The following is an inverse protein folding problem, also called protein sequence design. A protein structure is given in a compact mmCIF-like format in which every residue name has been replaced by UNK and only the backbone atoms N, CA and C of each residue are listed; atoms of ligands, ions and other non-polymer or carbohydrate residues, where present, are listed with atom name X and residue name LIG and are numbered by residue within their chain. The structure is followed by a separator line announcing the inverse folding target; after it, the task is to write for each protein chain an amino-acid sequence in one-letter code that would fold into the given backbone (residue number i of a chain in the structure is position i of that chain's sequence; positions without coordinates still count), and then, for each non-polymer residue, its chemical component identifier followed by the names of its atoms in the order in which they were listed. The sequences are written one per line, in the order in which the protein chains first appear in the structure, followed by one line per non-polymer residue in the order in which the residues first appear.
data_IF_512641337549
#
_entry.id   IF_512641337549
#
_cell.length_a   1.000
_cell.length_b   1.000
_cell.length_c   1.000
_cell.angle_alpha   90.00
_cell.angle_beta   90.00
_cell.angle_gamma   90.00
#
_symmetry.space_group_name_H-M   'P 1'
#
loop_
_entity.id
_entity.type
_entity.pdbx_description
1 polymer ?
#
# COMPACT_ATOMS: atom_id res chain seq x y z
N UNK A 1 -14.74 -0.74 3.96
CA UNK A 1 -13.95 -0.93 2.87
C UNK A 1 -13.21 -2.26 2.51
N UNK A 2 -13.14 -2.86 1.11
CA UNK A 2 -12.37 -3.98 1.33
C UNK A 2 -11.13 -3.68 0.62
N UNK A 3 -9.63 -3.98 0.39
CA UNK A 3 -8.88 -3.43 0.09
C UNK A 3 -7.96 -4.47 -0.32
N UNK A 4 -7.62 -4.86 -1.64
CA UNK A 4 -7.07 -6.06 -2.42
C UNK A 4 -5.46 -5.19 -2.16
N UNK A 5 -4.66 -5.29 -1.32
CA UNK A 5 -2.87 -5.37 -1.00
C UNK A 5 -2.30 -6.21 -1.78
N UNK A 6 -1.10 -5.74 -2.91
CA UNK A 6 -0.47 -6.96 -3.50
C UNK A 6 1.16 -6.42 -3.68
N UNK A 7 1.70 -7.38 -3.74
CA UNK A 7 3.32 -7.18 -3.48
C UNK A 7 4.07 -8.11 -4.39
N UNK A 8 5.47 -8.11 -4.99
CA UNK A 8 6.48 -8.69 -5.42
C UNK A 8 6.26 -9.84 -5.78
N UNK A 9 5.13 -10.74 -6.18
CA UNK A 9 4.73 -11.84 -7.19
C UNK A 9 3.46 -11.27 -7.63
N UNK A 10 3.41 -11.84 -8.96
CA UNK A 10 2.13 -12.16 -9.50
C UNK A 10 1.41 -13.60 -9.12
N UNK A 11 0.04 -13.65 -8.54
CA UNK A 11 -0.98 -14.34 -8.16
C UNK A 11 -1.68 -15.09 -8.75
N UNK A 12 -1.62 -16.17 -9.31
CA UNK A 12 -2.75 -16.51 -10.47
C UNK A 12 -3.93 -16.56 -10.34
N UNK A 13 -4.23 -16.49 -9.04
CA UNK A 13 -6.02 -16.47 -8.25
C UNK A 13 -6.19 -15.08 -9.20
N UNK A 14 -5.34 -13.73 -9.31
CA UNK A 14 -5.56 -12.55 -9.36
C UNK A 14 -5.73 -12.37 -10.79
N UNK A 15 -4.20 -13.29 -11.32
CA UNK A 15 -4.24 -13.21 -12.93
C UNK A 15 -5.04 -14.05 -13.13
N UNK A 16 -6.16 -14.05 -13.41
CA UNK A 16 -7.05 -14.90 -13.81
C UNK A 16 -8.81 -14.76 -14.33
N UNK A 17 -9.14 -15.31 -15.35
CA UNK A 17 -10.49 -15.10 -15.70
C UNK A 17 -11.66 -14.92 -14.20
N UNK A 18 -11.47 -15.62 -13.44
CA UNK A 18 -12.03 -16.01 -12.29
C UNK A 18 -11.83 -14.33 -11.23
N UNK A 19 -11.28 -13.12 -11.41
CA UNK A 19 -11.01 -12.49 -10.38
C UNK A 19 -12.38 -11.49 -10.15
N UNK A 20 -13.05 -11.49 -11.04
CA UNK A 20 -13.86 -11.04 -10.62
C UNK A 20 -14.79 -11.47 -9.42
N UNK A 21 -14.99 -13.04 -9.44
CA UNK A 21 -15.76 -14.37 -8.60
C UNK A 21 -14.77 -13.96 -7.25
N UNK A 22 -13.81 -13.66 -7.25
CA UNK A 22 -13.01 -14.02 -6.32
C UNK A 22 -12.59 -12.19 -5.42
N UNK A 23 -12.44 -11.81 -5.97
CA UNK A 23 -11.96 -10.07 -5.37
C UNK A 23 -13.40 -8.90 -6.07
N UNK A 24 -14.01 -9.37 -6.88
CA UNK A 24 -15.17 -7.92 -7.32
C UNK A 24 -15.90 -7.36 -6.26
N UNK A 25 -15.70 -8.19 -4.94
CA UNK A 25 -16.27 -7.15 -3.72
C UNK A 25 -15.17 -6.26 -2.99
N UNK A 26 -14.03 -6.06 -3.68
CA UNK A 26 -12.78 -5.17 -3.12
C UNK A 26 -13.38 -3.72 -3.66
N UNK A 27 -13.35 -2.70 -2.69
CA UNK A 27 -13.32 -1.48 -2.85
C UNK A 27 -12.19 -0.79 -3.77
N UNK A 28 -10.83 -1.24 -3.53
CA UNK A 28 -10.12 -0.69 -3.94
C UNK A 28 -8.49 -1.30 -3.74
N UNK A 29 -7.23 -0.89 -4.91
CA UNK A 29 -6.27 -1.75 -4.93
C UNK A 29 -5.38 -0.77 -4.49
N UNK A 30 -4.36 -1.56 -3.61
CA UNK A 30 -2.87 -1.02 -3.55
C UNK A 30 -2.01 -1.74 -3.54
N UNK A 31 -1.07 -1.55 -4.34
CA UNK A 31 0.23 -2.26 -4.86
C UNK A 31 1.47 -1.81 -4.77
N UNK A 32 2.16 -2.79 -3.83
CA UNK A 32 3.32 -2.14 -2.89
C UNK A 32 4.56 -2.60 -3.34
N UNK A 33 4.84 -2.72 -4.99
CA UNK A 33 5.95 -2.57 -5.82
C UNK A 33 6.31 -4.08 -6.12
N UNK A 34 7.37 -4.00 -6.99
CA UNK A 34 8.04 -5.16 -7.22
C UNK A 34 6.88 -6.26 -8.40
N UNK A 35 5.91 -5.57 -9.21
CA UNK A 35 4.85 -5.89 -9.58
C UNK A 35 4.76 -5.39 -11.36
N UNK A 36 5.11 -6.20 -11.86
CA UNK A 36 4.55 -5.79 -13.47
C UNK A 36 3.78 -4.93 -13.91
N UNK A 37 3.61 -3.99 -15.00
CA UNK A 37 2.71 -3.19 -15.41
C UNK A 37 1.20 -3.92 -16.32
N UNK A 38 1.28 -4.86 -16.89
CA UNK A 38 0.60 -5.68 -17.65
C UNK A 38 -0.41 -6.02 -16.19
N UNK A 39 0.70 -6.43 -15.49
CA UNK A 39 -0.51 -7.19 -14.23
C UNK A 39 -0.94 -6.63 -13.82
N UNK A 40 -0.82 -5.60 -13.39
CA UNK A 40 -1.42 -3.95 -12.27
C UNK A 40 -2.50 -3.26 -13.96
N UNK A 41 -2.34 -3.51 -15.07
CA UNK A 41 -3.25 -2.96 -16.23
C UNK A 41 -4.17 -4.27 -15.86
N UNK A 42 -4.19 -5.39 -16.18
CA UNK A 42 -5.27 -6.37 -16.35
C UNK A 42 -5.95 -6.28 -14.92
N UNK A 43 -5.44 -6.17 -13.34
CA UNK A 43 -6.40 -5.88 -12.57
C UNK A 43 -6.98 -4.79 -12.56
N UNK A 44 -6.57 -3.80 -12.84
CA UNK A 44 -7.35 -2.02 -13.34
C UNK A 44 -8.78 -2.83 -14.22
N UNK A 45 -8.08 -3.25 -15.21
CA UNK A 45 -9.21 -3.82 -16.52
C UNK A 45 -10.18 -4.51 -15.73
N UNK A 46 -9.79 -5.50 -14.88
CA UNK A 46 -11.14 -6.29 -14.49
C UNK A 46 -11.72 -5.91 -13.15
N UNK A 47 -11.21 -5.31 -12.42
CA UNK A 47 -12.13 -4.57 -10.85
C UNK A 47 -12.42 -3.33 -11.55
N UNK A 48 -12.36 -2.89 -12.08
CA UNK A 48 -12.50 -1.45 -12.33
C UNK A 48 -12.33 -0.53 -11.00
N UNK A 49 -12.10 -0.92 -10.22
CA UNK A 49 -11.72 0.30 -9.12
C UNK A 49 -10.50 1.05 -8.69
N UNK A 50 -10.44 1.92 -7.89
CA UNK A 50 -9.38 2.76 -8.03
C UNK A 50 -7.93 1.78 -7.72
N UNK A 51 -7.06 2.10 -8.57
CA UNK A 51 -5.22 0.90 -8.25
C UNK A 51 -4.13 2.17 -7.96
N UNK A 52 -4.05 2.08 -6.11
CA UNK A 52 -2.69 2.91 -5.79
C UNK A 52 -2.05 1.86 -6.06
N UNK A 53 -0.32 2.52 -6.25
CA UNK A 53 0.74 1.77 -6.27
C UNK A 53 2.08 3.05 -5.95
N UNK A 54 3.03 2.15 -5.17
CA UNK A 54 4.46 2.65 -5.00
C UNK A 54 5.22 1.61 -5.94
N UNK A 55 6.75 2.19 -6.86
CA UNK A 55 7.37 1.44 -7.20
C UNK A 55 8.12 0.83 -6.54
N UNK A 56 8.99 -0.65 -6.48
CA UNK A 56 9.65 -1.78 -5.91
C UNK A 56 10.74 -1.40 -6.36
N UNK A 57 12.22 -1.91 -5.77
CA UNK A 57 13.33 -1.94 -6.54
C UNK A 57 13.85 -2.46 -7.57
N UNK A 58 12.51 -3.70 -8.61
CA UNK A 58 12.72 -4.80 -9.29
C UNK A 58 12.02 -3.91 -10.61
N UNK A 59 11.78 -2.69 -10.79
CA UNK A 59 11.07 -2.32 -11.84
C UNK A 59 11.27 -2.29 -13.18
N UNK A 60 10.52 -2.86 -14.06
CA UNK A 60 10.98 -3.62 -15.55
C UNK A 60 10.61 -1.94 -16.46
N UNK A 61 11.12 -1.48 -16.74
CA UNK A 61 11.07 -0.80 -18.08
C UNK A 61 10.51 -1.65 -19.31
N UNK A 62 9.07 -1.66 -19.83
CA UNK A 62 8.91 -2.21 -20.97
C UNK A 62 9.01 -1.04 -21.97
N UNK A 63 9.86 -1.08 -23.30
CA UNK A 63 10.17 -0.57 -24.43
C UNK A 63 8.59 -0.90 -25.55
N UNK A 64 8.42 -0.38 -25.56
CA UNK A 64 6.81 -0.48 -26.45
C UNK A 64 7.41 -0.21 -28.25
N UNK A 65 6.64 -0.51 -28.92
CA UNK A 65 7.30 -0.82 -30.42
C UNK A 65 7.70 0.70 -31.28
N UNK A 66 7.46 1.71 -30.73
CA UNK A 66 8.00 3.21 -30.94
C UNK A 66 9.26 3.39 -30.06
N UNK A 67 9.65 2.84 -29.48
CA UNK A 67 11.02 3.01 -28.75
C UNK A 67 10.42 3.78 -27.46
N UNK A 68 9.49 4.54 -27.36
CA UNK A 68 8.83 4.71 -25.91
C UNK A 68 8.84 3.94 -24.80
N UNK A 69 9.49 4.30 -23.86
CA UNK A 69 9.37 3.60 -22.72
C UNK A 69 8.20 3.62 -22.02
N UNK A 70 7.61 2.46 -21.27
CA UNK A 70 6.45 2.95 -20.74
C UNK A 70 7.04 2.20 -19.03
N UNK A 71 7.00 3.11 -18.35
CA UNK A 71 7.79 3.75 -17.04
C UNK A 71 6.77 3.63 -16.08
N UNK A 72 5.48 3.35 -16.18
CA UNK A 72 3.92 3.64 -15.27
C UNK A 72 3.14 2.61 -16.08
N UNK A 73 2.17 1.82 -14.86
CA UNK A 73 1.21 0.86 -15.23
C UNK A 73 -0.23 2.10 -15.47
N UNK A 74 -0.79 1.85 -16.51
CA UNK A 74 -1.74 2.81 -17.00
C UNK A 74 -3.03 2.51 -15.90
N UNK A 75 -3.52 3.05 -15.76
CA UNK A 75 -4.60 3.69 -15.16
C UNK A 75 -4.51 4.00 -14.11
N UNK A 76 -3.13 3.14 -12.96
CA UNK A 76 -2.93 3.40 -11.45
C UNK A 76 -2.59 4.80 -11.40
N UNK A 77 -2.46 5.34 -10.10
CA UNK A 77 -2.18 6.43 -9.52
C UNK A 77 -0.96 5.96 -8.50
N UNK A 78 0.28 6.56 -8.86
CA UNK A 78 1.65 6.97 -7.66
C UNK A 78 1.15 7.48 -6.67
N UNK A 79 1.85 6.91 -5.75
CA UNK A 79 2.06 7.56 -4.91
C UNK A 79 3.60 7.92 -4.18
N UNK A 80 4.13 7.72 -5.06
CA UNK A 80 5.49 8.23 -4.36
C UNK A 80 5.83 9.47 -4.46
N UNK A 81 5.93 9.90 -3.26
CA UNK A 81 6.26 11.72 -2.41
C UNK A 81 5.06 11.71 -3.09
N UNK A 82 3.57 11.34 -2.73
CA UNK A 82 2.30 11.70 -2.99
C UNK A 82 1.59 12.21 -1.31
N UNK A 83 0.56 13.14 -1.20
CA UNK A 83 -0.17 12.80 -0.17
C UNK A 83 -1.64 13.18 -0.70
N UNK A 84 -2.23 12.12 -1.24
CA UNK A 84 -3.84 12.29 -2.01
C UNK A 84 -5.21 11.99 -0.97
N UNK A 85 -6.13 12.64 -1.34
CA UNK A 85 -7.25 12.49 -0.88
C UNK A 85 -8.09 11.82 -1.88
N UNK A 86 -8.43 11.27 -1.41
CA UNK A 86 -9.60 10.53 -2.62
C UNK A 86 -11.13 10.84 -2.40
N UNK A 87 -11.37 11.33 -4.10
CA UNK A 87 -12.77 12.16 -3.95
C UNK A 87 -13.92 11.18 -3.67
N UNK A 88 -14.22 10.24 -4.00
CA UNK A 88 -15.42 9.79 -3.52
C UNK A 88 -15.14 8.94 -2.02
N UNK A 89 -14.86 9.24 -1.55
CA UNK A 89 -14.97 8.68 0.15
C UNK A 89 -13.72 9.50 1.33
N UNK A 90 -12.83 10.70 0.50
CA UNK A 90 -12.31 10.65 1.15
C UNK A 90 -11.24 10.35 1.97
N UNK A 91 -10.95 9.36 1.96
CA UNK A 91 -9.84 8.71 1.95
C UNK A 91 -8.69 8.87 1.80
N UNK A 92 -7.17 9.53 2.90
CA UNK A 92 -5.95 9.86 2.71
C UNK A 92 -4.70 8.56 2.49
N UNK A 93 -4.08 9.14 1.91
CA UNK A 93 -3.37 7.83 1.42
C UNK A 93 -1.99 8.95 1.44
N UNK A 94 -0.94 8.37 1.60
CA UNK A 94 0.42 8.48 0.95
C UNK A 94 1.78 6.94 0.72
N UNK A 95 2.25 7.58 -0.38
CA UNK A 95 3.16 6.21 -0.36
C UNK A 95 4.62 6.87 -0.57
N UNK A 96 5.83 6.30 -0.36
CA UNK A 96 7.26 5.99 -1.04
C UNK A 96 7.92 4.49 -1.44
N UNK A 97 8.09 4.65 -2.84
CA UNK A 97 9.01 3.66 -3.52
C UNK A 97 10.09 3.50 -3.44
N UNK A 98 10.22 1.63 -3.44
CA UNK A 98 11.65 1.62 -3.33
C UNK A 98 12.27 0.79 -2.19
N UNK A 99 13.48 0.55 -1.61
CA UNK A 99 14.52 0.14 -0.68
C UNK A 99 15.50 1.15 -0.40
N UNK A 100 16.11 0.41 0.79
CA UNK A 100 17.07 0.50 1.09
C UNK A 100 18.51 0.20 -0.04
N UNK A 101 19.20 0.86 -0.44
CA UNK A 101 20.36 0.91 -1.22
C UNK A 101 21.17 -0.23 -1.10
N UNK A 102 21.02 -1.29 -1.77
CA UNK A 102 22.58 -2.60 -1.53
C UNK A 102 23.05 -2.89 -2.55
N UNK A 103 22.66 -2.22 -3.70
CA UNK A 103 23.21 -2.68 -4.98
C UNK A 103 23.07 -1.13 -5.93
N UNK A 104 23.51 -1.14 -7.25
CA UNK A 104 23.85 0.02 -8.14
C UNK A 104 21.63 0.15 -8.74
N UNK A 105 20.84 -0.78 -8.28
CA UNK A 105 19.62 -0.65 -9.03
C UNK A 105 18.73 0.64 -8.86
N UNK A 106 17.77 0.71 -9.66
CA UNK A 106 16.84 1.63 -9.35
C UNK A 106 15.88 1.49 -8.33
N UNK A 107 15.59 3.16 -7.79
CA UNK A 107 14.33 2.90 -6.82
C UNK A 107 15.69 2.78 -5.26
N UNK A 108 16.63 2.64 -5.58
CA UNK A 108 17.27 2.32 -4.03
C UNK A 108 17.62 3.62 -3.28
N UNK A 109 17.74 3.84 -2.27
CA UNK A 109 17.87 5.16 -1.85
C UNK A 109 18.73 5.23 -0.19
N UNK A 110 19.28 5.77 0.11
CA UNK A 110 20.09 5.69 1.86
C UNK A 110 19.28 6.16 2.20
N UNK A 111 19.29 5.84 3.68
CA UNK A 111 18.80 6.20 4.79
C UNK A 111 18.46 7.59 4.83
N UNK A 112 19.59 8.18 4.51
CA UNK A 112 19.48 9.56 4.91
C UNK A 112 18.48 10.06 3.33
N UNK A 113 18.50 9.58 2.19
CA UNK A 113 17.28 9.96 1.27
C UNK A 113 16.45 9.69 1.65
N UNK A 114 15.87 8.54 2.21
CA UNK A 114 14.15 7.88 2.47
C UNK A 114 14.09 9.12 3.72
N UNK A 115 14.96 9.48 4.69
CA UNK A 115 14.86 10.72 5.26
C UNK A 115 14.12 12.23 4.55
N UNK A 116 14.61 12.77 3.77
CA UNK A 116 14.60 13.30 3.32
C UNK A 116 12.92 13.57 2.26
N UNK A 117 12.59 12.09 1.77
CA UNK A 117 11.76 12.06 0.98
C UNK A 117 10.60 11.71 2.19
N UNK A 118 10.48 11.13 2.74
CA UNK A 118 9.32 11.01 4.09
C UNK A 118 9.10 12.59 5.12
N UNK A 119 10.34 13.53 4.98
CA UNK A 119 9.63 14.86 5.85
C UNK A 119 9.06 15.84 4.37
N UNK A 120 9.77 15.17 3.53
CA UNK A 120 8.59 15.89 2.52
C UNK A 120 7.06 15.89 2.32
N UNK A 121 6.66 14.58 3.23
CA UNK A 121 5.63 14.59 3.15
C UNK A 121 4.96 15.46 4.51
N UNK A 122 5.76 15.43 5.16
CA UNK A 122 5.17 16.80 6.47
C UNK A 122 3.97 17.69 6.72
N UNK A 123 4.74 18.57 5.22
CA UNK A 123 3.99 19.86 5.33
C UNK A 123 2.30 19.20 4.90
N UNK A 124 2.05 18.49 3.53
CA UNK A 124 0.54 17.98 3.48
C UNK A 124 0.05 17.09 4.17
N UNK A 125 0.76 16.38 5.26
CA UNK A 125 -0.26 15.92 6.28
C UNK A 125 -0.46 16.35 7.52
N UNK A 126 0.43 17.50 8.10
CA UNK A 126 -0.33 18.38 9.09
C UNK A 126 -1.05 19.49 8.40
N UNK A 127 -1.26 19.58 7.20
CA UNK A 127 -2.10 20.46 6.28
C UNK A 127 -3.62 19.69 6.58
N UNK A 128 -3.57 18.65 6.09
CA UNK A 128 -4.63 17.28 6.63
C UNK A 128 -5.45 17.56 7.36
N UNK A 129 -4.33 17.43 8.86
CA UNK A 129 -5.04 17.81 9.98
C UNK A 129 -5.61 18.78 10.35
N UNK A 130 -5.20 19.94 9.76
CA UNK A 130 -6.06 21.28 9.93
C UNK A 130 -7.60 21.03 9.09
N UNK A 131 -7.33 20.48 7.98
CA UNK A 131 -8.79 20.24 6.76
C UNK A 131 -9.44 19.19 7.34
N UNK A 132 -8.72 18.02 7.88
CA UNK A 132 -9.75 16.97 7.91
C UNK A 132 -10.01 16.22 9.15
N UNK A 133 -8.83 16.85 10.24
CA UNK A 133 -8.74 16.40 11.72
C UNK A 133 -7.89 15.24 11.83
N UNK A 134 -7.27 14.63 10.64
CA UNK A 134 -6.45 13.33 11.38
C UNK A 134 -5.25 13.36 9.82
N UNK A 135 -4.12 13.63 9.44
CA UNK A 135 -2.86 13.43 9.24
C UNK A 135 -3.00 12.52 7.85
N UNK A 136 -3.16 11.09 8.22
CA UNK A 136 -2.95 10.01 6.99
C UNK A 136 -4.02 8.51 7.48
N UNK A 137 -4.66 8.49 6.87
CA UNK A 137 -5.33 6.75 6.60
C UNK A 137 -4.84 5.79 6.52
N UNK A 138 -3.77 5.55 4.98
CA UNK A 138 -2.91 4.56 5.08
C UNK A 138 -1.92 5.09 4.00
N UNK A 139 -0.57 4.33 5.06
CA UNK A 139 0.65 4.84 4.55
C UNK A 139 1.24 3.31 3.70
N UNK A 140 1.51 3.44 2.05
CA UNK A 140 1.90 2.44 1.32
C UNK A 140 3.55 2.83 0.82
N UNK A 141 4.19 1.92 1.22
CA UNK A 141 5.44 1.77 0.98
C UNK A 141 5.93 0.30 0.19
N UNK A 142 6.99 0.35 -0.70
CA UNK A 142 7.90 -0.92 -0.96
C UNK A 142 8.69 -1.55 -0.23
N UNK A 143 9.79 -1.01 0.78
CA UNK A 143 10.08 -1.49 2.12
C UNK A 143 9.44 -1.99 3.31
N UNK A 144 10.06 -2.51 4.06
CA UNK A 144 9.25 -2.56 5.97
C UNK A 144 10.13 -1.40 6.40
N UNK A 145 9.19 -0.84 7.93
CA UNK A 145 9.82 -0.09 8.45
C UNK A 145 10.94 -0.83 9.29
N UNK A 146 12.09 0.13 9.94
CA UNK A 146 12.41 -0.73 10.66
C UNK A 146 11.99 -1.31 12.05
N UNK A 147 12.22 -2.70 12.29
CA UNK A 147 12.42 -3.64 13.03
C UNK A 147 11.24 -4.03 13.13
N UNK A 148 10.19 -3.71 12.43
CA UNK A 148 8.99 -4.47 11.98
C UNK A 148 8.76 -5.21 10.27
N UNK A 149 8.48 -6.61 10.58
CA UNK A 149 8.79 -7.12 9.31
C UNK A 149 10.20 -6.94 8.01
N UNK A 150 11.13 -6.15 8.77
CA UNK A 150 12.15 -6.45 8.51
C UNK A 150 13.28 -7.47 8.57
N UNK A 151 14.43 -7.73 7.79
CA UNK A 151 15.57 -8.85 8.40
C UNK A 151 16.80 -8.07 8.25
N UNK A 152 17.64 -8.76 8.90
CA UNK A 152 18.89 -8.04 9.07
C UNK A 152 20.12 -8.18 8.23
N UNK A 153 19.79 -9.20 7.10
CA UNK A 153 20.55 -8.33 5.61
C UNK A 153 20.12 -7.32 5.03
N UNK A 154 21.48 -7.27 4.09
CA UNK A 154 21.30 -5.72 3.77
C UNK A 154 20.16 -5.03 2.57
N UNK A 155 19.67 -6.23 1.97
CA UNK A 155 18.20 -5.90 0.96
C UNK A 155 17.01 -5.76 1.94
N UNK A 156 16.48 -6.39 2.51
CA UNK A 156 15.60 -5.99 3.87
C UNK A 156 15.28 -5.53 4.81
N UNK A 157 16.79 -4.85 4.81
CA UNK A 157 16.66 -3.63 5.98
C UNK A 157 15.81 -2.99 6.12
N UNK A 158 15.17 -2.54 7.29
CA UNK A 158 14.01 -1.93 7.09
C UNK A 158 14.08 -0.39 7.24
N UNK A 159 13.23 0.95 6.70
CA UNK A 159 13.36 2.11 6.82
C UNK A 159 12.99 2.67 7.86
N UNK A 160 14.27 3.29 8.65
CA UNK A 160 14.02 4.53 10.02
C UNK A 160 13.08 5.33 9.66
N UNK A 161 13.14 6.23 9.07
CA UNK A 161 12.33 6.82 8.33
C UNK A 161 10.50 6.44 8.64
N UNK A 162 10.17 5.74 7.89
CA UNK A 162 9.01 4.85 7.93
C UNK A 162 8.69 4.34 9.31
N UNK A 163 9.11 3.84 10.48
CA UNK A 163 8.81 3.56 11.83
C UNK A 163 8.73 4.93 12.45
N UNK A 164 9.52 6.23 12.37
CA UNK A 164 9.17 7.38 12.68
C UNK A 164 8.22 7.88 12.33
N UNK A 165 7.65 7.82 10.92
CA UNK A 165 6.24 8.31 10.37
C UNK A 165 5.26 7.80 11.06
N UNK A 166 5.32 6.41 10.74
CA UNK A 166 3.81 5.69 11.51
C UNK A 166 3.82 6.37 12.95
N UNK A 167 4.99 6.05 13.81
CA UNK A 167 4.54 6.55 15.30
C UNK A 167 3.99 8.16 15.17
N UNK A 168 4.47 8.80 14.76
CA UNK A 168 4.21 9.98 14.95
C UNK A 168 2.91 10.64 14.43
N UNK A 169 2.52 9.87 13.10
CA UNK A 169 1.26 10.70 12.14
C UNK A 169 0.12 9.38 12.45
N UNK A 170 0.26 8.45 12.89
CA UNK A 170 -0.58 7.02 13.09
C UNK A 170 -1.42 6.89 12.07
N UNK A 171 -1.12 6.42 10.82
CA UNK A 171 -2.10 6.27 9.63
C UNK A 171 -2.77 4.97 10.46
N UNK A 172 -4.13 4.75 10.10
CA UNK A 172 -4.67 3.71 10.33
C UNK A 172 -3.98 2.24 10.07
N UNK A 173 -3.69 1.91 8.77
CA UNK A 173 -3.33 1.06 7.99
C UNK A 173 -1.76 1.68 7.46
N UNK A 174 -0.70 0.54 7.27
CA UNK A 174 0.19 0.65 6.78
C UNK A 174 0.37 -0.32 6.02
N UNK A 175 0.81 -0.63 4.37
CA UNK A 175 1.19 -1.60 3.64
C UNK A 175 2.46 -1.60 3.53
N UNK A 176 2.91 -2.81 3.24
CA UNK A 176 4.35 -2.90 2.48
C UNK A 176 4.56 -3.84 1.90
N UNK A 177 5.76 -4.30 1.31
CA UNK A 177 6.10 -5.26 0.17
C UNK A 177 7.24 -5.98 0.51
N UNK A 178 8.45 -6.13 -0.55
CA UNK A 178 10.06 -6.58 0.07
C UNK A 178 10.36 -7.61 0.42
N UNK A 179 9.74 -7.92 1.59
CA UNK A 179 10.24 -8.97 2.32
C UNK A 179 9.57 -9.71 2.11
N UNK A 180 10.00 -11.07 1.48
CA UNK A 180 9.46 -12.63 1.05
C UNK A 180 9.15 -13.62 1.70
N UNK A 181 8.04 -13.93 2.24
CA UNK A 181 7.61 -14.83 3.43
C UNK A 181 7.59 -16.10 3.10
N UNK A 182 8.38 -16.89 2.56
CA UNK A 182 8.63 -18.05 2.46
C UNK A 182 8.29 -19.23 3.51
N UNK A 183 8.55 -18.62 5.03
CA UNK A 183 8.24 -19.32 6.16
C UNK A 183 6.36 -18.30 6.92
N UNK A 184 5.61 -19.55 6.70
CA UNK A 184 4.08 -19.47 7.36
C UNK A 184 4.03 -18.69 8.48
N UNK A 185 4.64 -19.54 9.51
CA UNK A 185 5.18 -18.49 11.06
C UNK A 185 5.67 -16.92 11.18
N UNK A 186 6.31 -16.72 10.02
CA UNK A 186 6.59 -15.02 10.28
C UNK A 186 5.41 -14.29 10.53
N UNK A 187 5.27 -13.46 11.27
CA UNK A 187 4.03 -12.75 11.22
C UNK A 187 3.86 -11.68 10.52
N UNK A 188 2.87 -11.66 9.73
CA UNK A 188 3.01 -10.98 8.34
C UNK A 188 2.00 -9.63 8.57
N UNK A 189 0.94 -9.54 10.00
CA UNK A 189 0.54 -8.37 10.76
C UNK A 189 1.00 -7.90 12.05
N UNK A 190 1.44 -7.08 12.27
CA UNK A 190 2.04 -6.20 13.49
C UNK A 190 1.08 -4.70 13.84
N UNK A 191 0.65 -4.43 14.87
CA UNK A 191 0.22 -3.31 15.25
C UNK A 191 0.88 -2.12 16.50
N UNK A 192 1.53 -1.36 15.77
CA UNK A 192 3.09 -0.29 16.41
C UNK A 192 1.92 0.80 16.53
N UNK A 193 1.91 1.31 17.75
CA UNK A 193 1.54 2.84 17.86
C UNK A 193 -0.03 3.01 17.79
N UNK A 194 -0.67 1.83 17.45
CA UNK A 194 -2.39 1.90 16.82
C UNK A 194 -2.34 1.77 15.70
N UNK A 195 -1.31 1.34 15.11
CA UNK A 195 -1.24 1.56 12.98
C UNK A 195 -1.18 -0.06 12.95
N UNK A 196 -1.55 -0.80 11.97
CA UNK A 196 -2.09 -1.63 11.53
C UNK A 196 -0.72 -1.88 10.40
N UNK A 197 0.47 -2.82 10.75
CA UNK A 197 1.44 -2.70 9.69
C UNK A 197 0.89 -4.04 8.95
N UNK A 198 1.14 -4.17 7.63
CA UNK A 198 1.02 -5.49 6.92
C UNK A 198 1.65 -5.75 5.86
N UNK A 199 2.57 -6.79 5.77
CA UNK A 199 3.35 -7.45 4.97
C UNK A 199 2.23 -7.89 3.90
N UNK A 200 2.01 -7.00 2.78
CA UNK A 200 1.34 -7.73 1.26
C UNK A 200 1.89 -8.37 0.38
N UNK A 201 3.13 -9.33 0.41
CA UNK A 201 3.74 -10.37 -0.27
C UNK A 201 2.76 -11.49 -0.79
N UNK A 202 2.74 -11.28 -1.73
CA UNK A 202 1.76 -12.05 -2.64
C UNK A 202 0.36 -11.50 -2.68
N UNK A 203 -0.49 -11.51 -2.08
CA UNK A 203 -1.50 -10.70 -1.94
C UNK A 203 -2.51 -10.72 -0.38
N UNK A 204 -3.31 -9.41 -0.02
CA UNK A 204 -3.41 -9.58 1.24
C UNK A 204 -5.32 -8.81 0.99
N UNK A 205 -5.96 -9.58 1.48
CA UNK A 205 -7.39 -8.71 1.80
C UNK A 205 -7.60 -8.03 3.17
N UNK A 206 -7.79 -6.87 3.15
CA UNK A 206 -7.74 -6.23 4.20
C UNK A 206 -9.12 -5.20 4.35
N UNK A 207 -9.70 -5.52 5.63
CA UNK A 207 -10.84 -4.73 5.74
C UNK A 207 -10.52 -3.52 6.51
N UNK A 208 -11.04 -2.61 6.36
CA UNK A 208 -10.77 -1.18 6.88
C UNK A 208 -12.03 -0.08 7.19
N UNK A 209 -12.02 0.35 8.16
CA UNK A 209 -13.19 1.10 8.34
C UNK A 209 -12.97 2.69 8.13
N UNK A 210 -13.64 3.38 7.13
CA UNK A 210 -13.07 4.79 6.68
C UNK A 210 -13.30 5.57 8.11
N UNK A 211 -12.60 6.33 8.48
CA UNK A 211 -13.00 7.57 9.65
C UNK A 211 -14.14 8.07 9.55
N UNK A 212 -15.24 8.16 10.50
CA UNK A 212 -16.05 9.15 10.40
C UNK A 212 -17.49 8.54 9.61
N UNK A 213 -17.37 7.44 8.84
CA UNK A 213 -18.45 7.01 9.05
C UNK A 213 -19.29 5.55 9.74
N UNK A 214 -18.63 5.45 10.78
CA UNK A 214 -18.59 4.07 12.24
C UNK A 214 -19.67 4.98 13.45
N UNK A 215 -20.31 5.86 13.20
CA UNK A 215 -21.02 6.44 14.55
C UNK A 215 -23.04 6.57 13.79
N UNK A 216 -23.19 6.42 12.58
CA UNK A 216 -24.77 6.16 12.04
C UNK A 216 -24.85 4.79 11.24
N UNK A 217 -25.00 3.88 11.81
CA UNK A 217 -25.49 2.72 11.26
C UNK A 217 -26.68 2.57 12.32
N UNK A 218 -27.94 2.52 11.72
CA UNK A 218 -28.88 2.34 12.77
C UNK A 218 -28.76 0.91 13.24
N UNK A 219 -29.13 0.54 14.35
CA UNK A 219 -29.26 -0.72 15.46
C UNK A 219 -30.38 -1.61 14.28
N UNK A 220 -29.76 -2.42 13.94
CA UNK A 220 -30.99 -3.59 12.84
C UNK A 220 -31.46 -4.24 14.40
N UNK A 221 -33.07 -3.83 14.91
CA UNK A 221 -33.87 -4.71 15.60
C UNK A 221 -33.40 -5.78 15.46
N UNK A 222 -33.27 -6.25 16.30
CA UNK A 222 -33.60 -8.15 16.35
C UNK A 222 -34.94 -8.40 16.41
N UNK A 223 -35.42 -8.81 15.32
CA UNK A 223 -36.71 -9.63 15.47
C UNK A 223 -37.06 -10.73 15.95
N UNK A 224 -37.49 -10.89 17.02
CA UNK A 224 -37.43 -11.47 18.03
C UNK A 224 -38.86 -12.30 17.31
N UNK A 225 -38.90 -13.53 16.91
CA UNK A 225 -40.02 -14.47 16.90
C UNK A 225 -40.87 -14.90 17.79
N UNK A 226 -41.99 -14.53 17.71
CA UNK A 226 -42.49 -15.19 19.29
C UNK A 226 -42.96 -16.90 18.91
N UNK A 227 -42.66 -17.79 19.34
CA UNK A 227 -43.53 -19.44 20.05
C UNK A 227 -44.27 -19.73 18.58
#
# INVERSE_FOLDING_TARGET
MNILALSDIEIPAVYSTRILERFGHVDLVVACGDLPHYYLEYVISMLNVPVYYVNGNHVEEIKLADDEVQDKPWGATNLHRQVIRQKQNGLLLAGIEGSLRYNRGKHQYSQFQMWRITLGLVPRLLLNKVLYGRYLDIFVTHSAPEGIHDDTDRAHRGVKAFRWLIRTFRPALALHGHVHLYNPLIPRETVFHGTRIINAYGYREVTFDLPGRGKNAPAQAQTTQPS
#
